data_IF_747248657252
#
_entry.id   IF_747248657252
#
_cell.length_a   1.000
_cell.length_b   1.000
_cell.length_c   1.000
_cell.angle_alpha   90.00
_cell.angle_beta   90.00
_cell.angle_gamma   90.00
#
_symmetry.space_group_name_H-M   'P 1'
#
loop_
_entity.id
_entity.type
_entity.pdbx_description
1 polymer ?
#
# COMPACT_ATOMS: atom_id res chain seq x y z
N UNK A 1 10.42 64.13 49.07
CA UNK A 1 9.13 65.03 48.79
C UNK A 1 8.59 64.52 47.63
N UNK A 2 7.11 64.24 47.82
CA UNK A 2 6.08 63.56 46.36
C UNK A 2 5.72 62.64 46.12
N UNK A 3 4.54 61.80 46.75
CA UNK A 3 4.03 60.79 45.97
C UNK A 3 3.56 60.84 44.56
N UNK A 4 3.21 59.65 43.54
CA UNK A 4 2.01 58.82 43.58
C UNK A 4 2.36 58.06 42.42
N UNK A 5 2.31 56.78 42.54
CA UNK A 5 0.73 55.97 42.10
C UNK A 5 0.68 55.71 40.82
N UNK A 6 0.10 55.07 39.69
CA UNK A 6 -0.75 53.42 39.85
C UNK A 6 0.09 53.15 38.84
N UNK A 7 -0.29 51.40 38.49
CA UNK A 7 -1.53 50.68 38.40
C UNK A 7 -0.84 48.87 38.10
N UNK A 8 -1.81 47.93 38.19
CA UNK A 8 -1.32 46.78 38.36
C UNK A 8 -1.91 45.87 37.12
N UNK A 9 -1.29 44.61 36.90
CA UNK A 9 -1.87 43.54 36.34
C UNK A 9 -2.11 43.16 35.08
N UNK A 10 -2.56 42.01 34.93
CA UNK A 10 -1.58 41.18 34.00
C UNK A 10 -2.02 40.60 32.25
N UNK A 11 -1.22 39.45 32.34
CA UNK A 11 -2.27 38.74 31.08
C UNK A 11 -1.41 38.10 29.95
N UNK A 12 -1.29 36.64 30.03
CA UNK A 12 -0.60 36.12 29.33
C UNK A 12 -0.43 35.66 27.99
N UNK A 13 0.30 35.79 26.91
CA UNK A 13 0.02 36.03 25.38
C UNK A 13 0.13 34.28 24.92
N UNK A 14 -1.46 34.19 24.75
CA UNK A 14 -1.43 32.83 23.63
C UNK A 14 -0.87 32.63 22.59
N UNK A 15 -0.34 31.11 22.63
CA UNK A 15 -0.22 30.24 21.95
C UNK A 15 -0.96 30.94 20.17
N UNK A 16 -0.11 31.76 19.42
CA UNK A 16 -1.19 31.72 18.02
C UNK A 16 -0.48 30.76 17.50
N UNK A 17 -0.50 29.40 17.39
CA UNK A 17 -0.23 28.26 16.40
C UNK A 17 -1.57 28.55 14.96
N UNK A 18 -0.76 29.34 14.33
CA UNK A 18 -0.95 29.05 12.70
C UNK A 18 -1.18 27.31 12.28
N UNK A 19 -2.22 26.97 12.45
CA UNK A 19 -2.26 25.40 11.32
C UNK A 19 -1.98 25.95 9.98
N UNK A 20 -0.67 25.03 9.95
CA UNK A 20 -0.36 25.19 8.17
C UNK A 20 -1.13 24.32 7.24
N UNK A 21 -2.45 24.88 6.74
CA UNK A 21 -2.69 23.63 5.85
C UNK A 21 -2.01 23.28 4.44
N UNK A 22 -1.25 22.14 5.07
CA UNK A 22 -0.60 21.28 3.83
C UNK A 22 -1.55 20.53 3.55
N UNK A 23 -1.80 21.24 1.66
CA UNK A 23 -2.51 20.45 0.94
C UNK A 23 -1.53 19.74 0.38
N UNK A 24 -2.03 18.50 0.68
CA UNK A 24 -1.25 16.92 0.87
C UNK A 24 -0.92 16.75 -0.87
N UNK A 25 -0.23 17.48 -1.27
CA UNK A 25 1.01 16.68 -2.39
C UNK A 25 1.19 15.68 -2.16
N UNK A 26 0.50 14.30 -2.44
CA UNK A 26 0.28 13.26 -1.92
C UNK A 26 2.00 12.72 -3.11
N UNK A 27 3.29 12.58 -2.36
CA UNK A 27 4.77 12.06 -2.36
C UNK A 27 4.43 11.16 -3.38
N UNK A 28 5.42 11.11 -4.25
CA UNK A 28 5.31 9.57 -5.11
C UNK A 28 5.90 8.70 -4.26
N UNK A 29 5.49 7.76 -4.20
CA UNK A 29 5.95 6.28 -3.32
C UNK A 29 7.29 6.14 -3.89
N UNK A 30 8.68 6.14 -3.08
CA UNK A 30 10.01 6.15 -3.30
C UNK A 30 10.74 4.59 -3.81
N UNK A 31 9.21 4.07 -3.86
CA UNK A 31 9.71 2.33 -3.84
C UNK A 31 9.16 1.89 -4.78
N UNK A 32 8.58 2.51 -5.91
CA UNK A 32 8.10 2.47 -7.16
C UNK A 32 8.68 1.72 -7.90
N UNK A 33 10.16 2.69 -7.99
CA UNK A 33 11.21 2.56 -9.47
C UNK A 33 11.93 1.44 -9.17
N UNK A 34 12.00 0.97 -7.67
CA UNK A 34 12.93 -0.81 -7.74
C UNK A 34 11.95 -2.04 -7.65
N UNK A 35 10.59 -1.27 -6.92
CA UNK A 35 9.35 -2.60 -7.04
C UNK A 35 8.54 -2.86 -8.20
N UNK A 36 8.50 -2.50 -8.91
CA UNK A 36 7.51 -2.16 -10.34
C UNK A 36 8.70 -2.45 -11.20
N UNK A 37 8.33 -4.07 -12.05
CA UNK A 37 8.90 -4.53 -13.29
C UNK A 37 7.79 -4.92 -14.13
N UNK A 38 7.59 -3.96 -14.80
CA UNK A 38 6.02 -3.98 -15.75
C UNK A 38 6.80 -5.57 -17.18
N UNK A 39 7.86 -5.56 -17.26
CA UNK A 39 8.90 -6.82 -17.98
C UNK A 39 8.34 -7.68 -17.76
N UNK A 40 8.72 -8.11 -15.88
CA UNK A 40 8.81 -9.21 -15.41
C UNK A 40 7.21 -9.83 -15.42
N UNK A 41 6.20 -8.94 -14.93
CA UNK A 41 5.04 -8.94 -15.33
C UNK A 41 3.84 -9.65 -16.25
N UNK A 42 4.52 -8.51 -17.56
CA UNK A 42 4.16 -9.02 -18.99
C UNK A 42 4.50 -10.46 -19.12
N UNK A 43 5.83 -10.82 -19.20
CA UNK A 43 6.23 -12.58 -18.82
C UNK A 43 5.56 -13.08 -17.87
N UNK A 44 5.37 -13.07 -16.55
CA UNK A 44 4.50 -13.98 -15.65
C UNK A 44 3.34 -14.12 -16.32
N UNK A 45 2.32 -13.09 -16.62
CA UNK A 45 1.23 -12.89 -17.00
C UNK A 45 0.60 -13.91 -18.36
N UNK A 46 1.79 -13.76 -19.30
CA UNK A 46 1.87 -14.54 -20.07
C UNK A 46 2.05 -16.76 -19.66
N UNK A 47 2.64 -16.40 -19.22
CA UNK A 47 2.58 -18.02 -18.56
C UNK A 47 1.26 -18.10 -18.04
N UNK A 48 0.93 -17.56 -16.92
CA UNK A 48 -0.10 -17.91 -16.17
C UNK A 48 -1.11 -17.34 -16.10
N UNK A 49 -1.62 -16.12 -16.74
CA UNK A 49 -2.63 -15.43 -16.18
C UNK A 49 -2.69 -14.79 -14.83
N UNK A 50 -3.97 -14.13 -14.67
CA UNK A 50 -4.77 -14.28 -13.51
C UNK A 50 -5.28 -15.43 -13.12
N UNK A 51 -4.71 -15.55 -11.52
CA UNK A 51 -5.18 -16.85 -10.92
C UNK A 51 -6.63 -16.33 -9.85
N UNK A 52 -7.73 -17.01 -9.91
CA UNK A 52 -8.38 -17.18 -9.08
C UNK A 52 -7.93 -17.41 -7.71
N UNK A 53 -7.40 -17.95 -7.01
CA UNK A 53 -6.92 -18.46 -6.23
C UNK A 53 -5.66 -18.73 -5.77
N UNK A 54 -5.33 -18.21 -4.71
CA UNK A 54 -3.90 -18.06 -4.28
C UNK A 54 -2.63 -18.53 -4.18
N UNK A 55 -1.58 -18.85 -5.34
CA UNK A 55 -0.62 -19.99 -5.27
C UNK A 55 -0.20 -20.68 -3.93
N UNK A 56 -0.43 -19.66 -2.96
CA UNK A 56 0.45 -20.55 -1.46
C UNK A 56 -0.74 -21.47 -0.55
N UNK A 57 -1.77 -20.75 -1.01
CA UNK A 57 -3.26 -21.68 -0.51
C UNK A 57 -3.26 -22.96 -1.27
N UNK A 58 -3.29 -22.74 -2.87
CA UNK A 58 -2.99 -24.46 -3.18
C UNK A 58 -2.31 -25.37 -2.80
N UNK A 59 -1.12 -25.10 -1.88
CA UNK A 59 0.17 -25.93 -1.77
C UNK A 59 -0.52 -26.40 -0.71
N UNK A 60 -1.00 -25.78 0.54
CA UNK A 60 -1.59 -25.99 1.77
C UNK A 60 -2.35 -26.06 1.53
N UNK A 61 -2.86 -27.85 1.58
CA UNK A 61 -4.85 -28.13 2.01
C UNK A 61 -4.76 -28.27 3.59
N UNK A 62 -4.22 -27.43 4.33
CA UNK A 62 -4.89 -27.22 5.52
C UNK A 62 -6.29 -26.78 5.49
N UNK A 63 -6.61 -27.50 5.61
CA UNK A 63 -8.74 -27.34 5.69
C UNK A 63 -8.83 -26.78 7.30
N UNK A 64 -8.57 -25.44 7.36
CA UNK A 64 -8.93 -24.70 8.23
C UNK A 64 -10.76 -24.37 7.51
N UNK A 65 -11.47 -24.74 8.38
CA UNK A 65 -12.76 -25.07 7.68
C UNK A 65 -13.35 -23.55 7.26
N UNK A 66 -14.07 -24.35 6.10
CA UNK A 66 -15.22 -23.12 5.29
C UNK A 66 -15.78 -22.52 6.12
N UNK A 67 -15.86 -21.39 6.80
CA UNK A 67 -16.70 -20.45 8.00
C UNK A 67 -17.11 -19.95 7.00
N UNK A 68 -18.04 -20.61 6.13
CA UNK A 68 -19.38 -20.05 5.54
C UNK A 68 -19.91 -19.23 5.61
N UNK A 69 -19.76 -17.96 6.60
CA UNK A 69 -20.60 -16.54 6.49
C UNK A 69 -20.31 -15.18 6.80
N UNK A 70 -19.26 -15.21 5.56
CA UNK A 70 -18.56 -13.68 5.68
C UNK A 70 -18.55 -13.84 3.77
N UNK A 71 -18.68 -12.69 3.64
CA UNK A 71 -18.07 -12.25 2.02
C UNK A 71 -16.88 -12.35 2.25
N UNK A 72 -15.76 -13.32 1.90
CA UNK A 72 -14.60 -13.05 1.98
C UNK A 72 -13.76 -12.62 1.31
N UNK A 73 -13.26 -11.59 0.86
CA UNK A 73 -12.63 -10.84 -0.02
C UNK A 73 -11.43 -11.75 -0.51
N UNK A 74 -12.50 -12.49 -1.94
CA UNK A 74 -11.36 -13.25 -2.71
C UNK A 74 -9.91 -12.78 -3.92
N UNK A 75 -9.90 -11.90 -4.14
CA UNK A 75 -9.13 -11.07 -4.21
C UNK A 75 -7.71 -11.25 -4.09
N UNK A 76 -6.68 -11.09 -5.17
CA UNK A 76 -5.50 -11.79 -4.86
C UNK A 76 -4.72 -10.30 -4.99
N UNK A 77 -3.75 -10.52 -4.28
CA UNK A 77 -2.41 -8.84 -4.74
C UNK A 77 -1.56 -9.33 -5.19
N UNK A 78 -1.38 -8.77 -6.53
CA UNK A 78 -0.13 -8.96 -7.40
C UNK A 78 0.81 -8.61 -6.81
N UNK A 79 2.27 -9.14 -6.95
CA UNK A 79 3.47 -8.28 -6.77
C UNK A 79 3.69 -7.99 -7.73
N UNK A 80 3.89 -6.16 -7.43
CA UNK A 80 4.28 -5.42 -8.91
C UNK A 80 6.05 -5.91 -9.36
N UNK A 81 6.48 -6.24 -8.60
CA UNK A 81 8.44 -6.84 -8.89
C UNK A 81 8.15 -8.08 -10.18
N UNK A 82 7.54 -9.23 -9.36
CA UNK A 82 7.57 -10.71 -10.05
C UNK A 82 6.64 -11.44 -10.15
N UNK A 83 5.23 -10.90 -10.20
CA UNK A 83 3.95 -11.12 -10.62
C UNK A 83 2.70 -12.41 -10.05
N UNK A 84 3.46 -12.29 -8.91
CA UNK A 84 3.26 -13.64 -8.13
C UNK A 84 1.90 -13.33 -7.12
N UNK A 85 0.80 -14.00 -7.72
CA UNK A 85 -0.43 -13.80 -7.05
C UNK A 85 -0.79 -14.46 -5.57
N UNK A 86 -0.98 -13.76 -4.30
CA UNK A 86 -1.80 -13.75 -3.41
C UNK A 86 -2.21 -13.64 -2.66
N UNK A 87 -3.22 -14.22 -1.80
CA UNK A 87 -4.02 -13.81 -1.07
C UNK A 87 -3.65 -12.73 0.37
N UNK A 88 -4.61 -11.71 0.46
CA UNK A 88 -4.35 -10.45 0.91
C UNK A 88 -4.33 -10.78 2.92
N UNK A 89 -4.59 -9.34 3.44
CA UNK A 89 -4.52 -9.52 4.81
C UNK A 89 -5.51 -10.29 5.55
N UNK A 90 -6.80 -10.10 4.83
CA UNK A 90 -7.55 -10.85 5.81
C UNK A 90 -7.69 -12.47 5.25
N UNK A 91 -7.23 -12.76 4.51
CA UNK A 91 -6.87 -14.37 4.63
C UNK A 91 -5.76 -14.23 5.03
N UNK A 92 -5.21 -15.46 4.51
CA UNK A 92 -3.69 -15.84 4.84
C UNK A 92 -2.62 -15.25 5.02
N UNK A 93 -2.70 -13.86 4.68
CA UNK A 93 -1.85 -12.84 4.69
C UNK A 93 -0.42 -12.99 3.78
N UNK A 94 -0.64 -14.15 2.73
CA UNK A 94 0.75 -14.67 1.62
C UNK A 94 1.57 -13.71 1.30
N UNK A 95 0.68 -12.14 0.75
CA UNK A 95 0.98 -11.28 -0.24
C UNK A 95 1.80 -11.01 0.84
N UNK A 96 2.07 -9.95 2.37
CA UNK A 96 2.33 -10.07 2.99
C UNK A 96 3.51 -10.92 3.59
N UNK A 97 3.83 -11.97 3.55
CA UNK A 97 4.44 -13.14 4.07
C UNK A 97 5.61 -12.94 2.96
N UNK A 98 4.98 -12.64 1.51
CA UNK A 98 5.99 -12.80 0.38
C UNK A 98 6.89 -11.54 0.04
N UNK A 99 6.11 -10.17 0.59
CA UNK A 99 6.98 -9.21 0.88
C UNK A 99 8.41 -9.94 2.86
N UNK A 100 7.72 -10.26 2.96
CA UNK A 100 8.81 -10.43 4.53
C UNK A 100 10.08 -11.54 3.86
N UNK A 101 9.83 -12.37 3.13
CA UNK A 101 10.46 -13.41 2.58
C UNK A 101 11.78 -12.78 2.36
N UNK A 102 12.93 -12.81 2.38
CA UNK A 102 14.50 -12.43 2.10
C UNK A 102 14.48 -12.64 0.55
N UNK A 103 14.30 -11.81 -0.17
CA UNK A 103 14.49 -11.49 -1.75
C UNK A 103 15.87 -10.65 -1.85
N UNK A 104 16.20 -10.93 -3.40
CA UNK A 104 17.72 -10.27 -3.86
C UNK A 104 17.15 -8.85 -4.47
N UNK A 105 15.28 -8.90 -4.78
CA UNK A 105 14.88 -7.79 -5.43
C UNK A 105 13.98 -7.23 -4.23
N UNK A 106 13.21 -5.84 -4.52
CA UNK A 106 12.38 -5.06 -3.55
C UNK A 106 11.05 -5.32 -4.17
N UNK A 107 10.49 -6.22 -2.82
CA UNK A 107 9.06 -6.67 -3.40
C UNK A 107 7.75 -5.87 -2.65
N UNK A 108 8.55 -4.46 -2.52
CA UNK A 108 7.34 -4.02 -1.48
C UNK A 108 6.23 -3.10 -1.75
N UNK A 109 5.62 -3.62 -3.36
CA UNK A 109 4.54 -2.86 -3.70
C UNK A 109 3.91 -3.83 -4.37
N UNK A 110 2.52 -4.15 -4.36
CA UNK A 110 1.40 -4.89 -4.85
C UNK A 110 -0.29 -4.28 -5.40
N UNK A 111 -0.53 -4.69 -6.46
CA UNK A 111 -1.86 -4.50 -6.98
C UNK A 111 -2.68 -5.39 -6.16
N UNK A 112 -4.14 -4.92 -6.03
CA UNK A 112 -5.09 -5.53 -5.84
C UNK A 112 -6.08 -6.33 -7.34
N UNK A 113 -6.12 -7.17 -7.56
CA UNK A 113 -6.23 -7.88 -8.82
C UNK A 113 -8.06 -7.73 -9.07
N UNK A 114 -8.53 -7.19 -8.50
CA UNK A 114 -10.01 -7.02 -8.61
C UNK A 114 -10.47 -5.42 -8.33
N UNK A 115 -10.25 -4.96 -7.29
CA UNK A 115 -10.18 -3.05 -6.99
C UNK A 115 -8.85 -2.20 -7.66
N UNK A 116 -7.85 -2.75 -7.59
CA UNK A 116 -6.50 -1.99 -8.72
C UNK A 116 -6.05 -1.28 -7.92
N UNK A 117 -6.18 -1.30 -6.71
CA UNK A 117 -5.87 -0.77 -5.27
C UNK A 117 -4.47 -0.96 -5.21
N UNK A 118 -2.94 -0.14 -5.02
CA UNK A 118 -1.98 -0.28 -4.84
C UNK A 118 -1.80 -0.41 -3.70
N UNK A 119 -0.89 -0.76 -2.84
CA UNK A 119 -0.46 -1.14 -1.32
C UNK A 119 1.45 -1.18 -1.55
N UNK A 120 1.83 -0.48 -0.47
CA UNK A 120 3.28 -0.32 -0.35
C UNK A 120 3.69 -1.05 1.05
N UNK A 121 4.21 -2.15 1.42
CA UNK A 121 4.52 -2.57 2.37
C UNK A 121 5.78 -1.93 2.98
N UNK A 122 6.42 -1.63 2.44
CA UNK A 122 7.55 -0.78 2.93
C UNK A 122 6.94 1.10 3.75
N UNK A 123 5.90 1.49 3.30
CA UNK A 123 5.57 2.79 3.09
C UNK A 123 4.51 2.41 4.17
N UNK A 124 4.01 1.16 4.53
CA UNK A 124 2.69 0.68 4.99
C UNK A 124 1.29 1.35 4.66
N UNK A 125 1.55 1.77 3.81
CA UNK A 125 0.36 2.71 3.15
C UNK A 125 -0.44 2.28 1.59
N UNK A 126 -1.40 3.11 1.66
CA UNK A 126 -2.24 2.71 -0.06
C UNK A 126 -1.09 4.31 -0.70
N UNK A 127 -0.87 3.47 -2.33
CA UNK A 127 0.00 4.16 -3.42
C UNK A 127 -1.41 4.79 -3.98
N UNK A 128 -1.47 5.67 -4.80
CA UNK A 128 -2.19 6.39 -5.69
C UNK A 128 -1.56 5.84 -7.11
N UNK A 129 -1.83 4.95 -7.70
CA UNK A 129 -1.67 4.62 -9.09
C UNK A 129 -0.87 5.47 -10.19
N UNK A 130 -1.68 7.03 -10.08
CA UNK A 130 -1.51 7.65 -10.71
C UNK A 130 0.01 8.94 -10.70
N UNK A 131 0.34 8.21 -9.32
CA UNK A 131 1.67 9.14 -8.41
C UNK A 131 2.61 9.36 -9.35
N UNK A 132 3.31 7.79 -10.28
CA UNK A 132 4.14 8.25 -11.18
C UNK A 132 3.76 7.37 -12.04
N UNK A 133 4.32 7.84 -13.50
CA UNK A 133 4.12 7.20 -14.62
C UNK A 133 4.71 5.92 -14.85
N UNK A 134 5.82 5.14 -13.87
CA UNK A 134 5.62 3.68 -14.36
C UNK A 134 4.80 3.18 -13.70
N UNK A 135 3.72 3.30 -12.63
CA UNK A 135 3.36 2.65 -12.03
C UNK A 135 1.94 3.19 -12.75
N UNK A 136 1.47 3.93 -13.01
CA UNK A 136 0.14 4.04 -14.11
C UNK A 136 0.31 3.39 -15.20
N UNK A 137 1.36 3.51 -15.81
CA UNK A 137 1.32 2.49 -16.92
C UNK A 137 1.26 0.91 -16.69
N UNK A 138 1.85 0.44 -15.71
CA UNK A 138 1.98 -0.59 -15.22
C UNK A 138 0.36 -1.05 -14.77
N UNK A 139 -0.18 -0.44 -14.32
CA UNK A 139 -1.84 -0.58 -13.90
C UNK A 139 -2.87 -0.60 -14.75
N UNK A 140 -2.01 0.54 -15.92
CA UNK A 140 -3.34 0.34 -16.96
C UNK A 140 -3.21 -0.61 -17.98
N UNK A 141 -1.75 -1.15 -17.86
CA UNK A 141 -1.49 -2.54 -18.50
C UNK A 141 -2.21 -3.80 -17.63
N UNK A 142 -2.47 -3.47 -16.61
CA UNK A 142 -2.74 -4.74 -15.85
C UNK A 142 -4.75 -5.16 -15.65
N UNK A 143 -5.21 -3.79 -16.30
CA UNK A 143 -6.68 -3.80 -16.19
C UNK A 143 -7.02 -4.28 -18.15
N UNK A 144 -6.22 -4.09 -19.02
CA UNK A 144 -6.26 -4.59 -20.00
C UNK A 144 -6.81 -6.18 -20.17
#
# INVERSE_FOLDING_TARGET
MVKKKRQSDPTENGNESTESCDETVKSTCPHVAKAVDLAKLKRALKLSGFEKECAECKKNTKTEADDQNFELDLSLWMCLRCGTQLCGRARNKHALNHFNTPHSDCHALTANTTSWEVYCYNCNNEVTATSSKKLHECIEYLKK
#
